data_IF_726633248066
#
_entry.id   IF_726633248066
#
_cell.length_a   1.000
_cell.length_b   1.000
_cell.length_c   1.000
_cell.angle_alpha   90.00
_cell.angle_beta   90.00
_cell.angle_gamma   90.00
#
_symmetry.space_group_name_H-M   'P 1'
#
loop_
_entity.id
_entity.type
_entity.pdbx_description
1 polymer ?
#
# COMPACT_ATOMS: atom_id res chain seq x y z
N UNK A 1 50.34 34.36 -44.29
CA UNK A 1 50.36 33.14 -44.66
C UNK A 1 49.06 32.22 -44.39
N UNK A 2 48.88 31.30 -45.23
CA UNK A 2 47.67 30.66 -45.07
C UNK A 2 47.51 29.26 -44.71
N UNK A 3 47.01 28.93 -43.83
CA UNK A 3 46.83 27.58 -42.97
C UNK A 3 46.51 26.61 -43.73
N UNK A 4 46.71 25.17 -44.30
CA UNK A 4 46.07 24.86 -45.47
C UNK A 4 45.05 24.01 -44.40
N UNK A 5 43.71 24.02 -45.27
CA UNK A 5 42.66 22.74 -44.44
C UNK A 5 42.40 21.76 -45.68
N UNK A 6 43.13 20.82 -44.60
CA UNK A 6 42.64 19.70 -45.16
C UNK A 6 41.67 18.76 -45.12
N UNK A 7 41.34 18.53 -46.49
CA UNK A 7 39.95 18.06 -46.76
C UNK A 7 39.60 16.92 -46.29
N UNK A 8 39.07 16.40 -45.34
CA UNK A 8 38.98 14.79 -44.67
C UNK A 8 37.85 14.19 -45.77
N UNK A 9 38.71 13.15 -46.33
CA UNK A 9 38.40 12.25 -47.79
C UNK A 9 36.97 11.47 -47.90
N UNK A 10 36.29 11.45 -48.24
CA UNK A 10 34.69 11.30 -47.93
C UNK A 10 34.64 9.81 -47.99
N UNK A 11 35.62 9.51 -49.02
CA UNK A 11 35.96 7.55 -49.16
C UNK A 11 36.85 6.77 -47.94
N UNK A 12 37.20 7.65 -47.34
CA UNK A 12 37.40 7.37 -45.78
C UNK A 12 36.70 6.95 -44.95
N UNK A 13 35.47 7.85 -44.65
CA UNK A 13 34.58 7.66 -44.28
C UNK A 13 33.51 6.55 -44.47
N UNK A 14 33.36 6.44 -45.62
CA UNK A 14 32.51 5.45 -46.52
C UNK A 14 33.42 3.87 -46.55
N UNK A 15 34.60 4.18 -46.26
CA UNK A 15 35.79 2.64 -45.77
C UNK A 15 35.02 2.12 -44.60
N UNK A 16 34.81 3.11 -43.81
CA UNK A 16 34.80 2.89 -42.31
C UNK A 16 33.50 2.59 -41.79
N UNK A 17 32.03 2.88 -42.74
CA UNK A 17 31.01 3.16 -41.99
C UNK A 17 30.61 1.57 -42.87
N UNK A 18 31.34 1.44 -44.43
CA UNK A 18 31.29 0.31 -44.69
C UNK A 18 31.78 -1.36 -44.13
N UNK A 19 32.75 -1.15 -43.29
CA UNK A 19 33.67 -1.64 -42.66
C UNK A 19 32.81 -1.86 -41.20
N UNK A 20 32.24 -1.15 -40.73
CA UNK A 20 31.16 -1.27 -39.66
C UNK A 20 29.86 -2.32 -39.59
N UNK A 21 29.45 -1.73 -41.03
CA UNK A 21 27.94 -2.39 -41.34
C UNK A 21 28.39 -4.23 -41.94
N UNK A 22 29.84 -4.13 -42.09
CA UNK A 22 30.32 -5.59 -42.71
C UNK A 22 30.36 -6.41 -42.06
N UNK A 23 31.12 -5.77 -40.97
CA UNK A 23 31.06 -6.64 -39.10
C UNK A 23 29.93 -6.84 -38.71
N UNK A 24 28.49 -5.79 -38.67
CA UNK A 24 27.59 -5.91 -38.00
C UNK A 24 26.54 -7.23 -38.56
N UNK A 25 26.59 -6.93 -40.07
CA UNK A 25 26.48 -7.86 -41.04
C UNK A 25 26.91 -9.54 -40.59
N UNK A 26 28.21 -9.29 -40.68
CA UNK A 26 28.63 -10.75 -40.11
C UNK A 26 28.26 -11.43 -38.78
N UNK A 27 27.93 -10.49 -37.91
CA UNK A 27 27.93 -11.21 -36.91
C UNK A 27 26.21 -11.27 -36.63
N UNK A 28 25.48 -10.04 -37.69
CA UNK A 28 23.76 -11.07 -37.57
C UNK A 28 23.74 -11.88 -38.70
N UNK A 29 24.20 -12.53 -39.81
CA UNK A 29 24.56 -13.49 -40.47
C UNK A 29 25.20 -14.94 -39.44
N UNK A 30 26.15 -14.79 -38.56
CA UNK A 30 26.61 -16.26 -37.82
C UNK A 30 25.27 -15.95 -36.66
N UNK A 31 24.89 -15.20 -36.26
CA UNK A 31 23.55 -15.63 -35.39
C UNK A 31 22.15 -16.33 -36.10
N UNK A 32 22.71 -17.53 -37.69
CA UNK A 32 21.62 -18.22 -37.73
C UNK A 32 21.09 -19.20 -37.06
N UNK A 33 22.29 -19.76 -35.67
CA UNK A 33 21.05 -20.26 -34.65
C UNK A 33 20.25 -19.84 -34.14
N UNK A 34 19.35 -20.13 -33.83
CA UNK A 34 18.14 -19.72 -32.90
C UNK A 34 18.47 -18.82 -31.91
N UNK A 35 18.22 -17.66 -31.71
CA UNK A 35 18.75 -16.79 -30.51
C UNK A 35 18.39 -17.53 -29.32
N UNK A 36 19.13 -18.21 -28.69
CA UNK A 36 18.65 -18.82 -27.29
C UNK A 36 18.05 -18.29 -26.67
N UNK A 37 16.93 -18.99 -26.65
CA UNK A 37 15.41 -18.51 -25.87
C UNK A 37 16.31 -18.65 -24.62
N UNK A 38 16.14 -17.45 -24.11
CA UNK A 38 16.39 -16.97 -22.65
C UNK A 38 15.48 -18.01 -21.83
N UNK A 39 15.66 -19.12 -21.50
CA UNK A 39 15.35 -20.11 -20.61
C UNK A 39 15.26 -19.31 -19.31
N UNK A 40 13.86 -19.20 -18.84
CA UNK A 40 13.72 -18.18 -17.55
C UNK A 40 13.98 -19.33 -16.62
N UNK A 41 15.57 -18.84 -15.79
CA UNK A 41 15.79 -19.45 -14.85
C UNK A 41 14.99 -19.89 -13.76
N UNK A 42 13.83 -19.12 -13.69
CA UNK A 42 12.41 -19.44 -12.79
C UNK A 42 11.52 -19.72 -13.47
N UNK A 43 10.43 -20.64 -13.05
CA UNK A 43 8.90 -20.64 -13.34
C UNK A 43 8.41 -19.18 -13.55
N UNK A 44 7.10 -18.68 -13.64
CA UNK A 44 6.32 -17.70 -13.36
C UNK A 44 6.21 -17.93 -11.79
N UNK A 45 5.93 -18.80 -11.09
CA UNK A 45 5.72 -19.03 -9.39
C UNK A 45 6.66 -18.75 -9.00
N UNK A 46 7.96 -19.17 -9.19
CA UNK A 46 9.37 -18.50 -8.51
C UNK A 46 9.66 -17.32 -8.86
N UNK A 47 9.21 -16.92 -9.85
CA UNK A 47 9.75 -15.43 -10.08
C UNK A 47 8.64 -14.48 -9.26
N UNK A 48 7.15 -14.89 -9.25
CA UNK A 48 6.19 -14.18 -8.51
C UNK A 48 6.52 -14.39 -7.30
N UNK A 49 7.26 -15.69 -6.80
CA UNK A 49 7.74 -15.68 -5.40
C UNK A 49 8.81 -14.90 -5.14
N UNK A 50 9.99 -14.78 -6.10
CA UNK A 50 10.85 -13.39 -6.15
C UNK A 50 10.70 -12.62 -5.80
N UNK A 51 9.90 -11.50 -6.31
CA UNK A 51 8.72 -10.74 -6.86
C UNK A 51 7.92 -10.38 -5.46
N UNK A 52 7.53 -11.19 -4.73
CA UNK A 52 6.83 -11.21 -3.41
C UNK A 52 7.93 -11.07 -2.05
N UNK A 53 9.21 -11.97 -2.63
CA UNK A 53 10.38 -12.19 -1.74
C UNK A 53 9.79 -13.07 -0.90
N UNK A 54 9.14 -14.37 -1.28
CA UNK A 54 8.50 -15.21 -0.60
C UNK A 54 7.70 -15.66 0.19
N UNK A 55 7.10 -13.99 0.56
CA UNK A 55 6.09 -13.64 1.55
C UNK A 55 4.98 -14.15 1.79
N UNK A 56 4.47 -14.27 0.25
CA UNK A 56 2.57 -14.24 -0.40
C UNK A 56 2.19 -13.66 -0.42
N UNK A 57 3.07 -11.80 -0.17
CA UNK A 57 2.16 -10.90 -0.06
C UNK A 57 2.33 -10.65 -1.68
N UNK A 58 1.22 -9.67 -2.44
CA UNK A 58 0.84 -9.24 -4.02
C UNK A 58 2.88 -7.86 -3.57
N UNK A 59 2.99 -8.85 -4.40
CA UNK A 59 4.33 -7.68 -5.46
C UNK A 59 3.64 -6.77 -6.26
N UNK A 60 4.60 -5.84 -6.94
CA UNK A 60 4.62 -4.79 -7.37
C UNK A 60 4.11 -3.49 -7.81
N UNK A 61 4.15 -2.49 -8.72
CA UNK A 61 3.91 -0.82 -8.42
C UNK A 61 2.96 -0.61 -9.58
N UNK A 62 2.16 0.62 -9.01
CA UNK A 62 1.49 1.51 -10.36
C UNK A 62 2.37 2.57 -10.80
N UNK A 63 1.87 4.14 -11.00
CA UNK A 63 2.58 4.99 -10.96
C UNK A 63 3.13 6.09 -9.97
N UNK A 64 2.59 5.48 -8.84
CA UNK A 64 2.76 6.52 -7.87
C UNK A 64 2.56 5.39 -6.49
N UNK A 65 1.88 3.82 -6.44
CA UNK A 65 2.12 2.85 -5.34
C UNK A 65 2.60 2.11 -5.22
N UNK A 66 2.87 1.02 -4.48
CA UNK A 66 3.71 0.11 -4.44
C UNK A 66 2.88 -1.08 -3.05
N UNK A 67 2.61 -2.63 -3.87
CA UNK A 67 2.35 -3.35 -2.96
C UNK A 67 3.16 -3.90 -1.63
N UNK A 68 2.06 -4.36 -0.80
CA UNK A 68 2.81 -4.91 0.49
C UNK A 68 4.25 -5.57 0.33
N UNK A 69 4.02 -6.59 -0.71
CA UNK A 69 5.29 -7.33 -0.85
C UNK A 69 6.31 -6.88 -0.92
N UNK A 70 6.67 -5.40 -1.31
CA UNK A 70 8.12 -4.94 -1.71
C UNK A 70 8.65 -4.40 -0.24
N UNK A 71 7.41 -3.87 0.97
CA UNK A 71 7.83 -3.47 1.84
C UNK A 71 8.62 -4.87 3.02
N UNK A 72 7.94 -6.10 2.81
CA UNK A 72 7.43 -7.11 3.95
C UNK A 72 9.16 -7.72 3.75
N UNK A 73 10.26 -7.41 2.57
CA UNK A 73 11.10 -8.22 3.11
C UNK A 73 11.82 -7.35 3.80
N UNK A 74 11.98 -6.43 4.66
CA UNK A 74 12.72 -5.23 5.61
C UNK A 74 11.80 -5.32 7.06
N UNK A 75 10.59 -5.05 6.57
CA UNK A 75 9.44 -4.53 7.81
C UNK A 75 8.87 -5.89 8.03
N UNK A 76 9.05 -8.01 7.79
CA UNK A 76 8.26 -8.99 7.94
C UNK A 76 8.95 -9.42 9.03
N UNK A 77 8.67 -10.62 9.20
CA UNK A 77 9.44 -11.37 10.00
C UNK A 77 10.47 -11.47 9.45
N UNK A 78 11.94 -11.26 10.57
CA UNK A 78 13.28 -11.42 10.46
C UNK A 78 13.84 -12.88 11.27
N UNK A 79 14.28 -13.80 10.10
CA UNK A 79 14.41 -15.18 10.53
C UNK A 79 15.87 -15.06 11.79
N UNK A 80 16.70 -13.60 12.04
CA UNK A 80 17.53 -13.91 12.43
C UNK A 80 17.07 -13.33 14.06
N UNK A 81 15.96 -13.26 14.21
CA UNK A 81 15.13 -12.65 15.62
C UNK A 81 16.03 -11.15 15.86
N UNK A 82 16.52 -10.42 14.92
CA UNK A 82 17.11 -8.90 15.25
C UNK A 82 16.10 -8.30 15.38
N UNK A 83 15.28 -7.63 13.90
CA UNK A 83 14.44 -7.16 13.64
C UNK A 83 12.80 -7.53 13.92
N UNK A 84 12.16 -6.06 14.02
CA UNK A 84 10.80 -6.43 14.38
C UNK A 84 10.57 -7.47 15.24
N UNK A 85 11.40 -7.35 16.35
CA UNK A 85 11.07 -8.39 18.02
C UNK A 85 11.14 -7.52 19.17
N UNK A 86 10.44 -7.95 19.77
CA UNK A 86 10.37 -6.99 21.26
C UNK A 86 11.10 -7.66 22.50
N UNK A 87 11.37 -7.05 23.23
CA UNK A 87 12.51 -7.23 24.60
C UNK A 87 12.57 -8.95 25.10
N UNK A 88 11.09 -9.44 25.13
CA UNK A 88 10.86 -10.48 25.26
C UNK A 88 11.43 -12.06 24.06
N UNK A 89 11.52 -11.25 22.65
CA UNK A 89 11.96 -11.86 21.64
C UNK A 89 10.79 -12.44 20.72
N UNK A 90 9.68 -11.74 20.91
CA UNK A 90 8.08 -12.32 20.25
C UNK A 90 8.62 -11.50 18.95
N UNK A 91 7.70 -12.01 17.81
CA UNK A 91 7.63 -11.30 16.50
C UNK A 91 6.58 -10.25 16.82
N UNK A 92 7.09 -9.26 16.09
CA UNK A 92 5.58 -7.75 16.40
C UNK A 92 5.71 -7.40 15.04
N UNK A 93 6.22 -8.06 14.15
CA UNK A 93 6.45 -7.39 12.33
C UNK A 93 4.96 -6.55 12.18
N UNK A 94 5.40 -5.64 11.24
CA UNK A 94 4.05 -4.55 10.54
C UNK A 94 3.42 -5.91 9.72
N UNK A 95 4.19 -6.64 9.13
CA UNK A 95 3.48 -7.39 7.66
C UNK A 95 2.61 -8.12 8.72
N UNK A 96 2.83 -9.11 9.40
CA UNK A 96 1.85 -10.04 10.22
C UNK A 96 0.87 -9.85 10.34
N UNK A 97 0.66 -8.45 11.37
CA UNK A 97 0.41 -7.68 12.09
C UNK A 97 -1.30 -7.24 11.16
N UNK A 98 -1.02 -6.43 9.86
CA UNK A 98 -1.79 -5.73 9.29
C UNK A 98 -2.29 -6.51 8.50
N UNK A 99 -1.61 -7.84 7.61
CA UNK A 99 -2.10 -8.76 6.78
C UNK A 99 -3.32 -9.89 6.93
N UNK A 100 -3.79 -9.25 7.99
CA UNK A 100 -4.82 -10.37 8.43
C UNK A 100 -5.92 -9.08 9.13
N UNK A 101 -5.57 -7.97 8.68
CA UNK A 101 -6.83 -7.43 9.11
C UNK A 101 -8.00 -6.58 8.36
N UNK A 102 -8.81 -6.74 8.38
CA UNK A 102 -9.89 -5.55 7.81
C UNK A 102 -9.62 -4.48 6.49
N UNK A 103 -8.01 -3.83 7.01
CA UNK A 103 -7.74 -2.82 5.72
C UNK A 103 -7.36 -3.17 4.91
N UNK A 104 -6.27 -4.86 5.54
CA UNK A 104 -5.25 -5.54 4.34
C UNK A 104 -6.71 -5.94 3.43
N UNK A 105 -7.66 -6.39 3.75
CA UNK A 105 -8.51 -7.22 2.76
C UNK A 105 -9.84 -6.53 2.81
N UNK A 106 -9.95 -5.41 2.38
CA UNK A 106 -10.79 -4.31 2.54
C UNK A 106 -11.41 -4.77 0.91
N UNK A 107 -10.81 -4.87 0.02
CA UNK A 107 -10.65 -5.06 -1.43
C UNK A 107 -11.21 -6.07 -2.18
N UNK A 108 -11.02 -7.15 -0.94
CA UNK A 108 -11.53 -8.94 -0.88
C UNK A 108 -12.53 -9.10 -0.16
N UNK A 109 -13.10 -8.00 0.75
CA UNK A 109 -14.51 -8.48 1.53
C UNK A 109 -15.34 -8.88 0.80
N UNK A 110 -16.14 -10.07 0.83
CA UNK A 110 -16.91 -10.36 -0.24
C UNK A 110 -18.41 -9.66 -0.02
N UNK A 111 -18.45 -9.35 1.20
CA UNK A 111 -19.67 -8.60 1.96
C UNK A 111 -20.10 -7.27 1.06
N UNK A 112 -18.35 -6.40 1.32
CA UNK A 112 -18.60 -4.92 0.80
C UNK A 112 -18.78 -4.97 -0.97
N UNK A 113 -17.91 -6.64 -1.71
CA UNK A 113 -17.80 -6.27 -2.71
C UNK A 113 -19.64 -6.84 -3.35
N UNK A 114 -20.41 -7.49 -2.41
CA UNK A 114 -21.81 -7.37 -2.81
C UNK A 114 -22.92 -6.34 -2.81
N UNK A 115 -22.20 -5.62 -1.82
CA UNK A 115 -23.04 -4.41 -1.64
C UNK A 115 -22.86 -3.10 -2.63
N UNK A 116 -21.53 -3.29 -3.47
CA UNK A 116 -21.45 -2.36 -4.07
C UNK A 116 -22.07 -2.91 -5.53
N UNK A 117 -22.25 -4.51 -5.99
CA UNK A 117 -22.83 -4.77 -7.01
C UNK A 117 -24.08 -4.43 -6.91
N UNK A 118 -25.14 -4.97 -5.59
CA UNK A 118 -26.08 -4.33 -5.31
C UNK A 118 -26.11 -2.74 -5.43
N UNK A 119 -25.86 -1.92 -5.02
CA UNK A 119 -25.80 -0.37 -5.65
C UNK A 119 -26.22 -0.08 -6.81
N UNK A 120 -24.90 -0.59 -7.79
CA UNK A 120 -25.14 -0.68 -8.96
C UNK A 120 -26.43 -1.60 -9.61
N UNK A 121 -26.91 -2.54 -9.41
CA UNK A 121 -27.97 -3.07 -9.49
C UNK A 121 -29.46 -2.27 -9.44
N UNK A 122 -28.97 -1.95 -8.34
CA UNK A 122 -30.32 -0.42 -7.97
C UNK A 122 -30.32 0.76 -8.71
N UNK A 123 -28.94 0.98 -9.03
CA UNK A 123 -28.79 2.40 -9.43
C UNK A 123 -27.83 2.59 -10.97
N UNK A 124 -27.80 1.67 -12.51
CA UNK A 124 -27.16 1.01 -12.97
C UNK A 124 -26.61 2.28 -13.77
N UNK A 125 -27.67 3.11 -13.63
CA UNK A 125 -27.02 5.03 -14.40
C UNK A 125 -25.92 5.59 -13.83
N UNK A 126 -25.45 4.81 -12.57
CA UNK A 126 -24.68 5.64 -11.49
C UNK A 126 -23.16 4.64 -11.09
N UNK A 127 -23.47 2.82 -12.03
CA UNK A 127 -22.26 2.38 -11.76
C UNK A 127 -20.84 2.72 -11.76
N UNK A 128 -20.33 3.98 -12.43
CA UNK A 128 -19.00 4.45 -12.69
C UNK A 128 -18.53 5.25 -10.89
N UNK A 129 -19.95 6.21 -10.93
CA UNK A 129 -19.40 6.98 -9.75
C UNK A 129 -19.23 6.28 -8.46
N UNK A 130 -20.42 5.06 -8.22
CA UNK A 130 -20.58 4.32 -7.44
C UNK A 130 -19.18 3.15 -7.09
N UNK A 131 -19.06 2.69 -8.08
CA UNK A 131 -17.28 1.88 -8.44
C UNK A 131 -16.34 2.83 -7.85
N UNK A 132 -16.56 3.98 -8.26
CA UNK A 132 -15.06 4.80 -7.89
C UNK A 132 -15.01 4.96 -6.54
N UNK A 133 -16.24 5.71 -5.41
CA UNK A 133 -16.66 5.74 -4.80
C UNK A 133 -16.15 5.20 -3.62
N UNK A 134 -16.62 3.57 -3.86
CA UNK A 134 -16.36 2.68 -2.70
C UNK A 134 -15.29 2.33 -3.03
N UNK A 135 -14.59 2.26 -4.15
CA UNK A 135 -12.56 2.05 -4.35
C UNK A 135 -11.79 2.76 -3.77
N UNK A 136 -12.63 4.20 -3.46
CA UNK A 136 -11.02 5.41 -2.82
C UNK A 136 -10.83 5.40 -1.51
N UNK A 137 -11.78 4.20 -0.85
CA UNK A 137 -11.71 3.93 0.32
C UNK A 137 -11.37 2.39 0.62
N UNK A 138 -11.43 1.70 -0.05
CA UNK A 138 -11.68 0.00 -0.20
C UNK A 138 -10.62 -0.29 -1.06
N UNK A 139 -10.48 0.04 -2.38
CA UNK A 139 -9.06 -0.08 -2.83
C UNK A 139 -8.16 1.11 -3.16
N UNK A 140 -7.72 2.08 -2.21
CA UNK A 140 -6.90 3.09 -2.47
C UNK A 140 -6.23 3.33 -3.61
N UNK A 141 -5.31 2.45 -3.25
CA UNK A 141 -3.67 2.77 -4.06
C UNK A 141 -4.33 2.43 -5.80
N UNK A 142 -5.16 1.88 -5.58
CA UNK A 142 -5.32 1.10 -7.48
C UNK A 142 -6.13 2.51 -8.16
N UNK A 143 -7.33 3.03 -7.34
CA UNK A 143 -8.13 4.19 -7.54
C UNK A 143 -7.26 5.14 -7.46
N UNK A 144 -6.49 6.09 -6.47
CA UNK A 144 -6.20 7.35 -6.64
C UNK A 144 -5.15 6.98 -7.52
N UNK A 145 -4.31 6.10 -7.73
CA UNK A 145 -3.50 5.74 -8.80
C UNK A 145 -4.23 6.26 -10.58
N UNK A 146 -5.21 5.98 -10.60
CA UNK A 146 -5.56 5.91 -11.92
C UNK A 146 -6.45 8.04 -11.69
N UNK A 147 -6.58 8.04 -10.42
CA UNK A 147 -6.98 9.36 -10.28
C UNK A 147 -5.93 10.57 -10.43
N UNK A 148 -5.05 10.21 -9.78
CA UNK A 148 -3.60 11.32 -10.16
C UNK A 148 -3.10 11.04 -11.52
N UNK A 149 -3.32 10.01 -12.62
CA UNK A 149 -2.87 9.87 -13.63
C UNK A 149 -3.96 10.67 -14.79
N UNK A 150 -4.95 11.05 -14.02
CA UNK A 150 -5.59 11.55 -14.92
C UNK A 150 -6.65 10.46 -15.60
N UNK A 151 -7.05 9.43 -15.20
CA UNK A 151 -7.93 8.38 -15.60
C UNK A 151 -9.47 8.51 -15.69
N UNK A 152 -9.63 9.41 -14.71
CA UNK A 152 -10.97 9.47 -14.40
C UNK A 152 -11.33 8.13 -13.43
N UNK A 153 -12.96 7.85 -13.17
CA UNK A 153 -13.39 6.72 -12.30
C UNK A 153 -12.66 5.72 -12.30
N UNK A 154 -12.54 4.61 -11.29
CA UNK A 154 -11.92 3.15 -11.18
C UNK A 154 -12.98 2.18 -11.18
N UNK A 155 -13.05 1.29 -12.00
CA UNK A 155 -14.04 0.27 -11.86
C UNK A 155 -13.59 -0.96 -10.53
N UNK A 156 -14.27 -1.82 -10.77
CA UNK A 156 -14.65 -3.07 -9.94
C UNK A 156 -13.98 -3.85 -10.67
N UNK A 157 -14.25 -4.23 -11.88
CA UNK A 157 -13.22 -4.96 -12.81
C UNK A 157 -11.74 -4.87 -13.31
N UNK A 158 -11.41 -3.04 -12.99
CA UNK A 158 -9.97 -2.78 -12.84
C UNK A 158 -9.26 -2.81 -12.19
N UNK A 159 -10.35 -2.98 -10.79
CA UNK A 159 -9.45 -3.47 -9.34
C UNK A 159 -9.36 -5.34 -9.05
N UNK A 160 -10.40 -5.82 -9.55
CA UNK A 160 -9.94 -7.72 -10.04
C UNK A 160 -8.86 -8.05 -10.63
N UNK A 161 -8.16 -6.97 -11.42
CA UNK A 161 -7.03 -7.01 -12.41
C UNK A 161 -5.79 -6.59 -11.55
N UNK A 162 -5.79 -5.46 -10.73
CA UNK A 162 -4.92 -5.12 -10.11
C UNK A 162 -4.17 -5.43 -8.87
N UNK A 163 -2.93 -5.93 -8.26
CA UNK A 163 -2.63 -6.36 -7.33
C UNK A 163 -2.42 -5.21 -6.53
N UNK A 164 -2.06 -4.12 -6.95
CA UNK A 164 -1.15 -2.52 -5.93
C UNK A 164 -3.04 -2.46 -5.44
N UNK A 165 -3.97 -2.42 -6.03
CA UNK A 165 -5.69 -2.54 -5.35
C UNK A 165 -6.11 -3.53 -4.51
N UNK A 166 -5.85 -4.89 -4.93
CA UNK A 166 -5.72 -6.09 -4.56
C UNK A 166 -5.54 -5.67 -2.95
N UNK A 167 -4.68 -5.34 -2.68
CA UNK A 167 -3.48 -5.44 -1.50
C UNK A 167 -3.93 -4.64 -0.33
N UNK A 168 -5.85 -3.49 -0.88
CA UNK A 168 -6.15 -3.12 -0.11
C UNK A 168 -5.63 -2.16 0.58
N UNK A 169 -6.54 -1.57 1.74
CA UNK A 169 -5.72 -0.31 2.46
C UNK A 169 -4.42 -0.67 3.20
N UNK A 170 -2.82 -0.23 2.11
CA UNK A 170 -2.08 -1.22 2.58
C UNK A 170 -1.04 0.18 3.06
N UNK A 171 0.33 -0.13 2.76
CA UNK A 171 1.28 0.43 3.66
C UNK A 171 1.62 1.69 2.96
N UNK A 172 1.96 1.84 1.64
CA UNK A 172 1.73 3.01 0.60
C UNK A 172 0.74 4.19 0.82
N UNK A 173 -0.54 3.52 1.22
CA UNK A 173 -2.03 4.14 1.36
C UNK A 173 -2.16 4.95 2.44
N UNK A 174 -1.22 4.37 3.31
CA UNK A 174 -1.27 5.18 4.30
C UNK A 174 -0.03 5.98 4.75
N UNK A 175 1.39 5.61 4.69
CA UNK A 175 2.28 6.22 4.82
C UNK A 175 2.61 6.94 3.23
N UNK A 176 1.85 7.70 2.21
CA UNK A 176 2.22 8.58 1.42
C UNK A 176 1.13 9.81 1.97
N UNK A 177 0.25 9.30 2.66
CA UNK A 177 -0.42 10.55 2.93
C UNK A 177 -0.07 12.28 3.02
N UNK A 178 -0.11 13.03 2.54
CA UNK A 178 0.33 14.25 2.95
C UNK A 178 -0.53 14.85 4.45
N UNK A 179 0.37 15.47 4.30
CA UNK A 179 0.49 16.41 6.07
C UNK A 179 -1.54 17.61 6.38
N UNK A 180 -1.50 17.80 4.88
CA UNK A 180 -2.79 18.86 4.84
C UNK A 180 -4.05 17.90 4.40
N UNK A 181 -3.93 16.62 4.21
CA UNK A 181 -5.06 16.05 4.02
C UNK A 181 -5.60 16.15 5.22
N UNK A 182 -5.55 16.09 6.23
CA UNK A 182 -5.99 15.81 7.84
C UNK A 182 -7.07 16.85 8.10
N UNK A 183 -8.36 15.88 8.39
CA UNK A 183 -9.57 16.56 9.43
C UNK A 183 -10.23 17.52 8.36
N UNK A 184 -9.63 17.38 7.07
CA UNK A 184 -10.64 18.34 6.17
C UNK A 184 -11.34 17.46 5.19
N UNK A 185 -10.90 16.65 4.74
CA UNK A 185 -11.21 15.30 3.16
C UNK A 185 -11.74 14.51 4.26
N UNK A 186 -12.92 13.89 3.44
CA UNK A 186 -13.58 12.82 3.83
C UNK A 186 -14.22 11.91 2.55
N UNK A 187 -14.85 10.85 2.67
CA UNK A 187 -15.32 9.76 2.24
C UNK A 187 -14.24 9.68 0.81
N UNK A 188 -13.02 8.67 1.05
CA UNK A 188 -11.65 8.49 0.69
C UNK A 188 -11.36 9.57 -0.65
N UNK A 189 -11.39 10.71 -0.27
CA UNK A 189 -10.49 12.35 -0.71
C UNK A 189 -9.59 11.76 -0.15
N UNK A 190 -8.40 11.32 -0.36
CA UNK A 190 -6.99 11.42 0.21
C UNK A 190 -5.94 12.18 -0.21
N UNK A 191 -5.30 13.23 -0.21
CA UNK A 191 -4.30 13.51 -0.96
C UNK A 191 -2.80 13.29 -0.52
N UNK A 192 -2.34 12.56 -1.34
CA UNK A 192 -0.80 11.93 -1.45
C UNK A 192 0.01 13.05 -1.65
N UNK A 193 0.94 12.62 -0.88
CA UNK A 193 2.79 13.32 -1.20
C UNK A 193 3.32 12.66 -2.46
N UNK A 194 3.36 13.23 -3.90
CA UNK A 194 3.49 12.31 -5.17
C UNK A 194 4.61 12.59 -5.15
N UNK A 195 6.01 13.01 -4.32
CA UNK A 195 7.38 13.43 -4.34
C UNK A 195 7.71 12.22 -4.00
N UNK A 196 7.87 10.22 -4.23
CA UNK A 196 8.25 9.25 -3.80
C UNK A 196 8.61 9.62 -2.15
N UNK A 197 7.88 10.19 -1.53
CA UNK A 197 7.97 10.24 0.23
C UNK A 197 6.88 9.14 0.81
N UNK A 198 7.25 8.25 1.80
CA UNK A 198 6.36 7.95 3.06
C UNK A 198 7.08 8.34 4.62
N UNK A 199 5.45 8.93 4.67
CA UNK A 199 5.98 9.11 6.13
C UNK A 199 5.96 8.04 7.48
N UNK A 200 7.07 8.43 8.46
CA UNK A 200 6.90 7.63 9.67
C UNK A 200 6.75 8.49 11.06
N UNK A 201 6.70 7.75 12.03
CA UNK A 201 6.77 8.72 13.48
C UNK A 201 8.01 8.63 13.92
N UNK A 202 9.25 8.55 13.20
CA UNK A 202 10.53 8.51 13.99
C UNK A 202 10.94 9.61 12.77
N UNK A 203 12.40 9.77 13.82
CA UNK A 203 13.67 10.95 12.58
C UNK A 203 13.08 12.22 12.83
N UNK A 204 11.84 13.10 13.38
CA UNK A 204 11.68 13.62 14.01
C UNK A 204 12.57 14.88 15.01
N UNK A 205 12.14 15.76 14.98
CA UNK A 205 13.18 16.54 15.56
C UNK A 205 13.92 16.56 17.07
N UNK A 206 13.46 15.55 17.94
CA UNK A 206 13.42 14.97 19.72
C UNK A 206 13.88 13.90 18.96
N UNK A 207 13.88 12.90 17.95
CA UNK A 207 14.24 11.82 17.58
C UNK A 207 15.88 11.38 17.91
N UNK A 208 16.44 10.99 18.97
CA UNK A 208 18.25 10.89 19.15
C UNK A 208 18.93 10.46 17.95
N UNK A 209 18.23 9.11 16.98
CA UNK A 209 18.84 8.80 16.08
C UNK A 209 18.09 8.92 14.59
N UNK A 210 18.90 9.54 13.76
CA UNK A 210 18.62 9.60 12.12
C UNK A 210 18.21 8.21 11.63
N UNK A 211 17.28 8.80 10.65
CA UNK A 211 16.45 7.90 9.68
C UNK A 211 17.48 7.26 9.07
N UNK A 212 17.44 5.87 8.94
CA UNK A 212 18.52 5.56 8.06
C UNK A 212 17.90 4.92 6.84
N UNK A 213 17.04 5.78 5.40
CA UNK A 213 16.41 5.56 4.38
C UNK A 213 17.06 5.03 3.60
N UNK A 214 18.30 4.99 2.95
CA UNK A 214 19.38 5.07 2.09
C UNK A 214 18.56 3.47 1.53
N UNK A 215 18.14 2.44 1.91
CA UNK A 215 17.55 1.20 1.46
C UNK A 215 15.98 1.50 1.04
N UNK A 216 15.56 2.30 1.69
CA UNK A 216 14.37 2.48 1.15
C UNK A 216 14.67 3.26 -0.37
N UNK A 217 15.20 4.13 -0.61
CA UNK A 217 15.49 5.27 -1.66
C UNK A 217 15.84 4.03 -2.95
N UNK A 218 17.17 3.11 -2.30
CA UNK A 218 17.47 2.59 -3.34
C UNK A 218 16.60 1.51 -3.63
N UNK A 219 16.58 0.78 -2.77
CA UNK A 219 15.28 -0.54 -3.79
C UNK A 219 14.02 -0.48 -3.53
N UNK A 220 13.31 0.31 -2.83
CA UNK A 220 12.46 0.90 -3.27
C UNK A 220 11.58 2.12 -4.00
N UNK A 221 12.26 3.14 -3.72
CA UNK A 221 12.23 4.45 -4.43
C UNK A 221 11.35 4.94 -3.67
N UNK A 222 10.99 5.14 -2.08
CA UNK A 222 10.61 6.20 -1.52
C UNK A 222 11.69 6.33 -0.66
N UNK A 223 11.74 7.74 -0.22
CA UNK A 223 12.57 8.38 0.95
C UNK A 223 11.53 8.59 2.23
N UNK A 224 12.29 7.76 3.14
CA UNK A 224 11.60 7.72 4.82
C UNK A 224 11.35 9.25 5.28
N UNK A 225 11.00 10.02 5.98
CA UNK A 225 10.52 10.66 6.44
C UNK A 225 9.62 10.98 7.53
N UNK A 226 10.13 11.80 8.71
CA UNK A 226 8.98 12.22 9.72
C UNK A 226 7.91 12.54 9.38
N UNK A 227 6.83 12.16 9.90
CA UNK A 227 5.27 12.96 9.44
C UNK A 227 4.71 12.78 11.29
N UNK A 228 4.65 13.98 12.04
CA UNK A 228 3.50 14.13 12.37
C UNK A 228 2.42 13.86 12.77
N UNK A 229 1.80 13.96 11.61
CA UNK A 229 0.47 13.82 11.45
C UNK A 229 0.45 12.53 11.45
N UNK A 230 0.88 11.39 11.20
CA UNK A 230 0.93 9.65 11.08
C UNK A 230 -0.04 9.49 12.64
N UNK A 231 0.79 10.04 13.87
CA UNK A 231 -0.19 10.00 15.35
C UNK A 231 -0.69 10.58 15.49
N UNK A 232 -1.74 11.63 14.46
CA UNK A 232 -2.86 12.19 14.56
C UNK A 232 -4.31 11.80 14.59
N UNK A 233 -5.36 11.69 15.35
CA UNK A 233 -6.48 11.10 15.18
C UNK A 233 -7.24 11.10 13.34
N UNK A 234 -7.17 12.86 13.20
CA UNK A 234 -7.09 13.21 11.55
C UNK A 234 -6.72 12.56 10.54
N UNK A 235 -5.78 11.96 11.07
CA UNK A 235 -5.12 10.68 9.68
C UNK A 235 -6.39 9.37 9.35
N UNK A 236 -7.18 8.83 10.19
CA UNK A 236 -8.12 7.96 9.57
C UNK A 236 -9.47 9.16 9.17
N UNK A 237 -9.57 10.21 9.10
CA UNK A 237 -10.85 10.70 8.69
C UNK A 237 -11.16 10.79 7.08
N UNK A 238 -10.21 10.43 6.41
CA UNK A 238 -10.48 10.51 5.02
C UNK A 238 -11.14 8.87 4.64
N UNK A 239 -11.18 8.43 5.21
CA UNK A 239 -11.84 7.25 4.93
C UNK A 239 -13.08 6.71 6.10
N UNK A 240 -12.67 7.30 7.40
CA UNK A 240 -14.07 7.47 8.46
C UNK A 240 -14.95 7.96 8.37
N UNK A 241 -14.97 8.71 7.57
CA UNK A 241 -16.37 9.43 7.54
C UNK A 241 -16.48 9.52 5.92
N UNK A 242 -17.47 9.16 5.53
CA UNK A 242 -18.74 8.83 4.58
C UNK A 242 -20.20 9.47 4.58
N UNK A 243 -19.73 10.73 3.65
CA UNK A 243 -20.85 11.53 2.98
C UNK A 243 -20.86 11.03 1.97
N UNK A 244 -22.20 10.83 1.06
CA UNK A 244 -22.28 10.33 -0.35
C UNK A 244 -23.70 11.18 -0.61
N UNK A 245 -23.55 11.13 -2.13
CA UNK A 245 -24.79 12.37 -2.92
C UNK A 245 -25.87 11.35 -2.78
N UNK A 246 -26.66 11.98 -2.81
CA UNK A 246 -28.28 11.21 -2.80
C UNK A 246 -28.84 11.24 -4.29
N UNK A 247 -29.93 9.74 -4.90
CA UNK A 247 -30.47 10.10 -5.60
C UNK A 247 -32.15 9.87 -5.10
N UNK A 248 -33.07 10.37 -6.02
CA UNK A 248 -34.47 9.86 -6.63
C UNK A 248 -34.92 8.12 -6.30
N UNK A 249 -36.04 7.89 -6.37
CA UNK A 249 -36.38 6.33 -6.76
C UNK A 249 -36.08 6.44 -8.23
N UNK A 250 -35.93 7.48 -9.01
CA UNK A 250 -35.89 7.25 -10.34
C UNK A 250 -34.36 7.19 -11.07
N UNK A 251 -33.47 7.18 -9.61
CA UNK A 251 -31.85 7.78 -9.80
C UNK A 251 -31.33 9.17 -10.35
N UNK A 252 -32.62 9.95 -9.81
CA UNK A 252 -31.74 11.07 -10.24
C UNK A 252 -31.49 11.89 -9.28
N UNK A 253 -30.20 12.74 -9.28
CA UNK A 253 -29.74 13.29 -8.15
C UNK A 253 -30.13 14.46 -7.94
N UNK A 254 -30.57 14.55 -6.10
CA UNK A 254 -31.32 15.16 -5.44
C UNK A 254 -30.85 16.56 -5.04
N UNK A 255 -29.26 16.47 -5.48
CA UNK A 255 -28.32 17.81 -4.79
C UNK A 255 -28.35 17.90 -3.42
N UNK A 256 -28.70 16.74 -2.97
CA UNK A 256 -28.52 17.16 -1.16
C UNK A 256 -27.53 15.58 -0.88
N UNK A 257 -26.75 15.42 0.22
CA UNK A 257 -25.57 14.34 0.98
C UNK A 257 -26.61 13.53 1.74
N UNK A 258 -25.76 12.60 2.13
CA UNK A 258 -26.57 11.93 3.11
C UNK A 258 -24.74 11.26 4.15
N UNK A 259 -25.14 11.29 5.20
CA UNK A 259 -24.26 11.13 6.34
C UNK A 259 -24.18 9.81 6.32
N UNK A 260 -23.52 8.59 5.96
CA UNK A 260 -23.75 7.14 5.68
C UNK A 260 -22.58 6.12 7.36
N UNK A 261 -21.24 7.47 7.21
CA UNK A 261 -20.29 6.96 8.49
C UNK A 261 -19.88 8.38 9.21
N UNK A 262 -20.06 8.58 10.21
CA UNK A 262 -19.50 9.87 10.83
C UNK A 262 -18.52 9.65 12.00
N UNK A 263 -17.80 8.52 12.03
CA UNK A 263 -17.06 8.19 13.27
C UNK A 263 -16.15 9.18 13.66
N UNK A 264 -15.53 9.50 12.65
CA UNK A 264 -14.38 10.65 13.19
C UNK A 264 -14.97 11.93 13.58
N UNK A 265 -16.11 12.52 13.04
CA UNK A 265 -16.82 13.72 13.80
C UNK A 265 -17.52 13.14 15.06
N UNK A 266 -18.04 11.64 14.78
CA UNK A 266 -18.38 11.31 16.71
C UNK A 266 -17.42 11.68 17.18
N UNK A 267 -15.99 10.65 17.21
CA UNK A 267 -14.80 10.83 17.94
C UNK A 267 -14.24 12.48 18.57
N UNK A 268 -14.64 13.41 17.43
CA UNK A 268 -14.08 14.57 17.51
C UNK A 268 -14.93 15.91 18.47
N UNK A 269 -16.28 15.27 18.93
CA UNK A 269 -17.59 15.31 19.56
C UNK A 269 -17.79 14.75 20.85
N UNK A 270 -16.80 14.23 20.78
CA UNK A 270 -16.30 12.81 22.32
C UNK A 270 -15.89 13.74 22.95
N UNK A 271 -15.56 12.72 24.49
CA UNK A 271 -14.60 13.27 25.61
C UNK A 271 -13.40 12.96 25.21
N UNK A 272 -13.23 12.07 24.42
CA UNK A 272 -11.86 11.64 23.59
C UNK A 272 -10.63 12.48 22.81
N UNK A 273 -11.72 13.75 21.92
CA UNK A 273 -10.79 14.49 20.86
C UNK A 273 -9.49 14.99 21.47
N UNK A 274 -9.48 15.59 22.54
CA UNK A 274 -8.46 16.13 23.09
C UNK A 274 -6.92 15.20 24.01
N UNK A 275 -7.67 13.62 24.21
CA UNK A 275 -6.58 13.15 24.80
C UNK A 275 -6.14 11.83 24.19
N UNK A 276 -7.29 11.49 23.11
CA UNK A 276 -6.69 9.85 23.07
C UNK A 276 -7.16 9.68 21.16
N UNK A 277 -6.34 9.85 20.31
CA UNK A 277 -6.29 9.43 18.79
C UNK A 277 -6.60 8.30 18.70
N UNK A 278 -7.08 8.04 17.37
CA UNK A 278 -7.00 6.71 16.79
C UNK A 278 -6.36 5.68 17.10
N UNK A 279 -5.13 5.69 16.91
CA UNK A 279 -4.15 5.32 16.83
C UNK A 279 -3.78 4.93 18.25
N UNK A 280 -4.19 5.39 19.26
CA UNK A 280 -3.80 5.14 20.74
C UNK A 280 -4.38 3.92 21.03
N UNK A 281 -5.59 3.50 20.65
CA UNK A 281 -6.18 2.44 20.78
C UNK A 281 -5.89 0.83 19.63
N UNK A 282 -6.25 1.51 18.03
CA UNK A 282 -5.93 0.70 16.88
C UNK A 282 -4.76 0.56 16.38
N UNK A 283 -3.36 1.61 17.08
CA UNK A 283 -2.28 1.27 16.62
C UNK A 283 -1.61 0.77 18.44
N UNK A 284 -1.74 0.00 19.10
CA UNK A 284 -1.42 0.22 20.81
C UNK A 284 0.10 0.21 19.93
N UNK A 285 0.60 0.88 21.18
CA UNK A 285 2.05 1.20 21.14
C UNK A 285 2.63 0.09 22.54
N UNK A 286 4.18 -0.34 22.15
CA UNK A 286 4.96 -0.82 23.38
C UNK A 286 6.05 0.54 23.18
N UNK A 287 6.67 -0.14 24.91
CA UNK A 287 7.64 0.97 24.88
C UNK A 287 9.18 0.37 24.50
N UNK A 288 9.19 -0.88 24.37
CA UNK A 288 10.06 -1.72 23.90
C UNK A 288 10.84 -0.51 22.39
N UNK A 289 12.17 -1.05 22.70
CA UNK A 289 13.14 -0.33 21.65
C UNK A 289 13.02 -1.88 20.41
N UNK A 290 12.17 -1.57 19.33
CA UNK A 290 12.18 -2.51 18.43
C UNK A 290 13.14 -2.01 17.16
N UNK A 291 13.85 -2.69 16.22
CA UNK A 291 15.00 -2.98 15.45
C UNK A 291 13.31 -2.70 13.97
N UNK A 292 13.29 -1.46 13.59
CA UNK A 292 12.04 -1.32 12.46
C UNK A 292 12.18 -2.02 11.20
N UNK A 293 13.84 -2.33 10.91
CA UNK A 293 14.15 -2.78 9.46
C UNK A 293 15.09 -3.67 9.36
N UNK A 294 14.43 -5.31 8.79
CA UNK A 294 15.75 -6.55 8.96
C UNK A 294 16.88 -5.88 7.77
N UNK A 295 17.93 -7.03 7.79
CA UNK A 295 19.33 -7.00 6.85
C UNK A 295 20.15 -6.15 7.58
N UNK A 296 19.78 -5.27 8.49
CA UNK A 296 20.68 -4.28 8.71
C UNK A 296 21.01 -4.17 10.18
N UNK A 297 22.14 -4.83 11.05
CA UNK A 297 22.44 -5.79 12.22
C UNK A 297 22.84 -4.11 13.13
N UNK A 298 23.33 -3.06 12.62
CA UNK A 298 24.01 -2.01 13.02
C UNK A 298 23.03 -1.04 13.44
N UNK A 299 21.35 -1.04 12.85
CA UNK A 299 20.44 -0.42 13.31
C UNK A 299 20.01 -0.46 14.87
N UNK A 300 19.59 0.75 15.96
CA UNK A 300 18.97 0.74 16.98
C UNK A 300 17.71 0.54 16.77
N UNK A 301 16.76 -0.12 18.27
CA UNK A 301 15.79 -0.04 18.24
C UNK A 301 14.76 1.56 18.68
N UNK A 302 13.79 1.09 17.86
CA UNK A 302 12.83 2.79 17.91
C UNK A 302 12.07 2.29 19.28
N UNK A 303 11.77 3.38 19.62
CA UNK A 303 10.42 3.53 20.77
C UNK A 303 9.89 5.00 20.81
N UNK A 304 8.40 4.96 21.00
CA UNK A 304 7.53 3.67 21.24
C UNK A 304 7.23 2.76 20.12
N UNK A 305 6.65 2.06 19.78
CA UNK A 305 6.75 1.37 18.73
C UNK A 305 5.56 0.75 18.45
N UNK A 306 4.63 0.93 17.23
CA UNK A 306 3.20 1.41 17.26
C UNK A 306 2.87 -0.44 16.08
N UNK A 307 2.30 -1.33 17.07
CA UNK A 307 1.61 -2.37 16.63
C UNK A 307 0.46 -2.48 15.25
N UNK A 308 0.90 -2.94 14.17
CA UNK A 308 -0.44 -2.56 13.24
C UNK A 308 -1.71 -3.71 13.34
N UNK A 309 -1.99 -3.26 14.55
CA UNK A 309 -2.78 -4.43 14.54
C UNK A 309 -4.33 -4.05 14.15
N UNK A 310 -5.34 -2.68 14.21
CA UNK A 310 -5.94 -2.11 13.45
C UNK A 310 -7.58 -3.07 13.56
N UNK A 311 -7.44 -3.41 15.24
CA UNK A 311 -8.33 -4.50 15.90
C UNK A 311 -10.15 -3.46 15.77
N UNK A 312 -10.81 -3.65 14.79
CA UNK A 312 -12.33 -3.21 14.96
C UNK A 312 -13.21 -3.93 15.86
N UNK A 313 -14.38 -3.98 15.62
CA UNK A 313 -15.62 -4.87 15.95
C UNK A 313 -16.17 -5.65 15.41
N UNK A 314 -15.09 -6.34 14.07
CA UNK A 314 -15.88 -7.16 13.15
C UNK A 314 -15.16 -8.60 12.83
N UNK A 315 -15.80 -9.36 14.09
CA UNK A 315 -15.21 -10.78 14.70
C UNK A 315 -15.88 -11.31 13.50
N UNK A 316 -17.27 -11.12 13.01
CA UNK A 316 -17.93 -12.29 12.24
C UNK A 316 -16.84 -11.96 10.61
N UNK A 317 -16.86 -10.74 10.11
CA UNK A 317 -16.23 -11.23 8.83
C UNK A 317 -14.76 -11.43 8.47
N UNK A 318 -14.09 -11.52 10.05
CA UNK A 318 -12.23 -12.05 10.30
C UNK A 318 -12.86 -13.37 10.29
N UNK A 319 -13.72 -13.98 10.73
CA UNK A 319 -14.21 -15.76 10.65
C UNK A 319 -14.42 -16.16 9.43
N UNK A 320 -15.39 -15.17 8.47
CA UNK A 320 -15.99 -15.32 7.10
C UNK A 320 -14.24 -15.22 6.20
N UNK A 321 -13.72 -14.15 6.30
CA UNK A 321 -12.25 -14.80 5.64
C UNK A 321 -11.77 -15.50 5.70
N UNK A 322 -11.51 -15.98 7.13
CA UNK A 322 -10.14 -16.75 7.61
C UNK A 322 -10.96 -18.43 6.91
N UNK A 323 -12.18 -18.48 7.56
CA UNK A 323 -13.16 -19.93 6.34
C UNK A 323 -12.40 -19.97 5.06
N UNK A 324 -12.86 -18.64 4.30
CA UNK A 324 -12.79 -18.56 2.76
C UNK A 324 -11.67 -18.24 1.95
N UNK A 325 -10.44 -18.30 2.68
CA UNK A 325 -8.91 -17.51 2.42
C UNK A 325 -8.56 -17.76 0.91
N UNK A 326 -8.54 -18.99 0.59
CA UNK A 326 -8.39 -19.77 -0.72
C UNK A 326 -9.21 -19.27 -1.54
N UNK A 327 -10.74 -19.44 -1.22
CA UNK A 327 -11.40 -19.00 -2.48
C UNK A 327 -11.93 -17.02 -2.94
N UNK A 328 -11.17 -16.40 -1.59
CA UNK A 328 -10.23 -15.16 -1.65
C UNK A 328 -9.31 -14.67 -1.99
N UNK A 329 -8.24 -15.83 -2.28
CA UNK A 329 -7.54 -15.51 -2.82
C UNK A 329 -6.66 -14.42 -1.55
N UNK A 330 -6.64 -14.81 -0.34
CA UNK A 330 -6.06 -13.83 0.44
C UNK A 330 -4.80 -14.50 0.96
N UNK A 331 -3.73 -13.34 1.43
CA UNK A 331 -2.83 -13.77 1.60
C UNK A 331 -2.06 -13.90 3.27
N UNK A 332 -3.07 -13.98 4.12
CA UNK A 332 -2.74 -14.09 5.29
C UNK A 332 -3.45 -15.48 5.90
N UNK A 333 -2.23 -16.93 6.94
CA UNK A 333 -2.86 -17.76 7.02
C UNK A 333 -3.70 -17.52 8.20
N UNK A 334 -4.15 -19.09 8.61
CA UNK A 334 -5.27 -19.00 9.87
C UNK A 334 -4.56 -18.87 11.26
N UNK A 335 -3.27 -18.87 11.06
CA UNK A 335 -2.64 -17.96 12.24
C UNK A 335 -2.94 -16.62 12.35
N UNK A 336 -2.14 -15.76 11.67
CA UNK A 336 -2.43 -14.21 11.20
C UNK A 336 -4.20 -13.97 11.52
N UNK A 337 -5.15 -14.83 11.49
CA UNK A 337 -6.16 -14.55 11.93
C UNK A 337 -7.20 -14.82 13.17
N UNK A 338 -6.17 -15.67 13.54
CA UNK A 338 -6.57 -16.37 15.06
C UNK A 338 -5.96 -15.45 15.98
N UNK A 339 -4.56 -14.21 15.79
CA UNK A 339 -4.10 -13.45 16.26
C UNK A 339 -4.90 -12.26 16.06
N UNK A 340 -5.41 -11.89 15.02
CA UNK A 340 -6.65 -10.65 14.84
C UNK A 340 -7.99 -10.50 15.31
N UNK A 341 -8.34 -11.64 15.19
CA UNK A 341 -9.69 -12.22 15.84
C UNK A 341 -9.31 -12.18 17.75
N UNK A 342 -8.55 -12.87 17.86
CA UNK A 342 -8.30 -12.66 19.92
C UNK A 342 -7.68 -11.23 19.60
N UNK A 343 -7.11 -10.11 19.34
CA UNK A 343 -7.04 -9.23 19.22
C UNK A 343 -8.14 -8.06 18.86
N UNK A 344 -8.91 -8.63 18.19
CA UNK A 344 -10.68 -7.90 18.01
C UNK A 344 -11.53 -8.00 19.49
N UNK A 345 -11.78 -9.75 19.49
CA UNK A 345 -12.39 -10.41 21.03
C UNK A 345 -12.00 -9.37 22.18
N UNK A 346 -10.82 -9.81 22.44
CA UNK A 346 -9.77 -8.26 23.36
C UNK A 346 -10.84 -7.06 23.68
N UNK A 347 -10.53 -6.21 22.56
CA UNK A 347 -11.24 -5.17 22.24
C UNK A 347 -12.64 -5.01 22.69
N UNK A 348 -13.80 -5.84 22.41
CA UNK A 348 -14.61 -5.59 22.34
C UNK A 348 -15.15 -6.09 23.98
N UNK A 349 -14.06 -6.88 24.84
CA UNK A 349 -14.50 -7.15 25.62
C UNK A 349 -13.92 -6.88 27.09
N UNK A 350 -13.15 -6.01 26.65
CA UNK A 350 -11.64 -5.22 27.94
C UNK A 350 -11.86 -3.60 27.32
N UNK A 351 -12.00 -3.53 26.16
CA UNK A 351 -11.77 -1.84 25.96
C UNK A 351 -12.86 -1.34 25.53
N UNK A 352 -14.35 -2.33 25.24
CA UNK A 352 -15.38 -1.66 25.01
C UNK A 352 -16.04 -0.93 25.85
N UNK A 353 -15.85 0.19 26.13
CA UNK A 353 -16.24 1.25 27.30
C UNK A 353 -17.83 1.00 27.33
N UNK A 354 -17.69 0.68 29.12
CA UNK A 354 -19.52 0.41 29.79
C UNK A 354 -19.85 1.93 29.44
#
# INVERSE_FOLDING_TARGET
MRIPVTRSRPLARAAVLAGLAGVVILFVAWTSGKLPKAHAFHTAEELELMRGSGNGLPGGSNNYFMASGTCAGCHGHDVQGFAMVDEDGVDVNVTDDWRSTMMANSAHDPFWRAKVSHEVQVNPGHQAVLEDKCTSCHAPQGRHNKFLSGGGHYSIAEMMTDPVALDGVSCVACHMQAQDSLGFFFSGEVRYDTNDVLYGPYGGPNDPQPLFGAPMTSFVGFEPLYGEHVSKGEFCASCHTLITGTVDLNGNSTGGTFVEQATYHEWVNSVYDDNVSCQACHVPRIDDAVVISANYLFLQGRSPYGLHHFAGANSFMLELLKNNMTQLALTADSVHFDSTIARTLRMLQVNSLL
#
